data_IF_071893879521
#
_entry.id   IF_071893879521
#
_cell.length_a   1.000
_cell.length_b   1.000
_cell.length_c   1.000
_cell.angle_alpha   90.00
_cell.angle_beta   90.00
_cell.angle_gamma   90.00
#
_symmetry.space_group_name_H-M   'P 1'
#
loop_
_entity.id
_entity.type
_entity.pdbx_description
1 polymer ?
#
# COMPACT_ATOMS: atom_id res chain seq x y z
N UNK A 1 3.34 16.33 3.63
CA UNK A 1 3.42 16.22 1.88
C UNK A 1 2.06 17.51 1.21
N UNK A 2 1.10 17.15 1.49
CA UNK A 2 0.25 18.51 1.20
C UNK A 2 1.29 19.82 0.87
N UNK A 3 1.38 19.94 1.96
CA UNK A 3 1.81 21.26 2.36
C UNK A 3 2.95 21.46 1.80
N UNK A 4 3.67 20.80 1.50
CA UNK A 4 5.31 20.89 0.31
C UNK A 4 4.89 21.35 -0.55
N UNK A 5 4.25 20.46 -1.51
CA UNK A 5 3.29 20.53 -2.60
C UNK A 5 2.61 22.06 -2.88
N UNK A 6 2.21 22.41 -1.74
CA UNK A 6 1.37 23.99 -1.90
C UNK A 6 2.94 24.92 -1.80
N UNK A 7 3.88 24.47 -0.84
CA UNK A 7 4.95 25.44 -1.30
C UNK A 7 5.38 25.05 -2.05
N UNK A 8 5.93 24.06 -3.00
CA UNK A 8 6.12 23.97 -4.26
C UNK A 8 6.15 24.76 -5.58
N UNK A 9 4.23 24.99 -5.45
CA UNK A 9 3.63 25.87 -6.33
C UNK A 9 3.28 27.45 -6.01
N UNK A 10 3.32 27.50 -4.89
CA UNK A 10 3.81 28.60 -4.74
C UNK A 10 5.09 29.74 -4.59
N UNK A 11 5.98 29.03 -4.83
CA UNK A 11 7.67 29.56 -4.77
C UNK A 11 8.12 29.00 -6.27
N UNK A 12 7.15 28.23 -6.94
CA UNK A 12 8.02 28.08 -8.54
C UNK A 12 7.30 28.82 -9.73
N UNK A 13 5.34 28.61 -8.84
CA UNK A 13 4.36 29.01 -9.97
C UNK A 13 3.62 27.58 -10.88
N UNK A 14 4.71 26.47 -10.76
CA UNK A 14 3.84 25.83 -11.39
C UNK A 14 3.82 24.84 -10.48
N UNK A 15 2.61 24.27 -11.23
CA UNK A 15 2.10 22.55 -10.23
C UNK A 15 2.66 21.70 -10.61
N UNK A 16 3.26 20.97 -9.37
CA UNK A 16 4.52 19.34 -10.03
C UNK A 16 3.01 18.50 -10.59
N UNK A 17 3.74 17.95 -11.87
CA UNK A 17 2.65 17.09 -12.36
C UNK A 17 3.68 15.74 -11.90
N UNK A 18 4.80 15.33 -11.55
CA UNK A 18 4.76 13.87 -10.60
C UNK A 18 5.60 14.12 -9.16
N UNK A 19 5.49 13.86 -8.39
CA UNK A 19 5.96 13.25 -6.83
C UNK A 19 6.44 11.97 -6.72
N UNK A 20 7.85 12.35 -6.52
CA UNK A 20 9.13 11.08 -5.86
C UNK A 20 8.75 11.39 -4.48
N UNK A 21 8.43 10.09 -3.85
CA UNK A 21 8.97 10.07 -2.55
C UNK A 21 9.12 8.46 -1.95
N UNK A 22 9.94 8.68 -0.88
CA UNK A 22 10.83 7.53 -0.19
C UNK A 22 9.74 6.59 0.91
N UNK A 23 10.15 5.39 1.53
CA UNK A 23 9.45 4.62 2.00
C UNK A 23 8.91 5.31 3.25
N UNK A 24 9.90 6.64 3.47
CA UNK A 24 8.96 7.01 4.84
C UNK A 24 7.60 8.18 4.45
N UNK A 25 7.55 8.76 3.26
CA UNK A 25 6.29 9.39 3.09
C UNK A 25 4.82 8.85 2.77
N UNK A 26 5.43 7.54 2.47
CA UNK A 26 4.27 6.34 1.87
C UNK A 26 3.28 5.81 3.10
N UNK A 27 2.54 6.99 2.86
CA UNK A 27 1.20 6.95 3.61
C UNK A 27 0.05 6.85 2.96
N UNK A 28 -1.22 6.28 3.11
CA UNK A 28 -2.66 5.89 2.25
C UNK A 28 -3.24 7.74 2.13
N UNK A 29 -3.08 8.31 2.89
CA UNK A 29 -3.58 9.90 2.71
C UNK A 29 -2.55 10.65 1.54
N UNK A 30 -1.51 10.37 1.97
CA UNK A 30 -0.08 11.04 0.81
C UNK A 30 -0.25 10.53 -0.65
N UNK A 31 -0.83 9.07 -0.74
CA UNK A 31 -1.35 8.89 -2.29
C UNK A 31 -2.84 9.58 -2.59
N UNK A 32 -3.91 9.44 -1.20
CA UNK A 32 -5.04 10.10 -1.73
C UNK A 32 -4.92 11.25 -1.91
N UNK A 33 -4.04 12.24 -1.54
CA UNK A 33 -3.87 13.61 -1.59
C UNK A 33 -2.96 14.04 -2.97
N UNK A 34 -2.35 13.07 -3.46
CA UNK A 34 -1.42 13.22 -5.38
C UNK A 34 -2.48 13.42 -6.22
N UNK A 35 -3.73 11.73 -5.26
CA UNK A 35 -4.50 11.22 -6.36
C UNK A 35 -5.68 12.55 -6.71
N UNK A 36 -5.92 12.96 -5.47
CA UNK A 36 -7.02 14.16 -5.45
C UNK A 36 -6.46 15.31 -6.40
N UNK A 37 -5.13 15.54 -6.26
CA UNK A 37 -4.24 16.95 -7.14
C UNK A 37 -4.31 16.59 -8.38
N UNK A 38 -4.64 15.36 -9.30
CA UNK A 38 -4.17 14.65 -10.04
C UNK A 38 -2.50 14.58 -11.04
N UNK A 39 -1.82 14.74 -9.21
CA UNK A 39 -0.26 14.20 -9.41
C UNK A 39 0.58 12.76 -9.70
N UNK A 40 1.08 12.40 -10.08
CA UNK A 40 1.84 11.21 -10.42
C UNK A 40 2.49 11.12 -9.34
N UNK A 41 2.07 9.76 -8.63
CA UNK A 41 2.86 9.58 -7.10
C UNK A 41 3.31 8.30 -7.68
N UNK A 42 5.28 8.66 -7.48
CA UNK A 42 6.33 7.51 -7.51
C UNK A 42 6.51 7.38 -6.06
N UNK A 43 5.73 6.35 -5.44
CA UNK A 43 5.74 6.08 -4.44
C UNK A 43 6.55 4.36 -4.27
N UNK A 44 7.00 3.91 -3.20
CA UNK A 44 6.89 2.57 -3.06
C UNK A 44 5.70 2.02 -2.47
N UNK A 45 5.32 0.85 -3.05
CA UNK A 45 3.89 0.42 -2.39
C UNK A 45 4.08 0.13 -0.88
N UNK A 46 2.79 0.53 -0.84
CA UNK A 46 2.42 0.43 0.44
C UNK A 46 2.26 -1.58 1.02
N UNK A 47 1.83 -2.26 0.40
CA UNK A 47 1.37 -3.57 0.51
C UNK A 47 2.89 -4.44 0.70
N UNK A 48 3.92 -4.11 0.19
CA UNK A 48 4.76 -4.93 -0.10
C UNK A 48 5.46 -5.68 1.29
N UNK A 49 5.34 -4.53 2.14
CA UNK A 49 6.21 -5.23 3.35
C UNK A 49 5.11 -5.97 4.36
N UNK A 50 3.87 -6.29 4.18
CA UNK A 50 2.87 -6.94 4.74
C UNK A 50 2.96 -8.42 3.88
N UNK A 51 2.71 -8.14 2.74
CA UNK A 51 2.87 -9.45 1.66
C UNK A 51 3.88 -10.03 1.86
N UNK A 52 5.76 -9.82 2.22
CA UNK A 52 6.79 -10.55 2.60
C UNK A 52 6.81 -10.90 3.70
N UNK A 53 5.78 -10.36 4.85
CA UNK A 53 5.12 -10.88 6.15
C UNK A 53 4.76 -12.31 5.92
N UNK A 54 3.53 -12.07 5.43
CA UNK A 54 2.81 -12.99 5.13
C UNK A 54 3.30 -14.55 4.37
N UNK A 55 4.02 -14.37 3.44
CA UNK A 55 4.96 -15.47 2.58
C UNK A 55 5.62 -15.85 3.83
N UNK A 56 6.26 -15.39 4.57
CA UNK A 56 7.10 -16.03 5.75
C UNK A 56 6.33 -16.45 6.60
N UNK A 57 5.32 -16.11 7.06
CA UNK A 57 4.07 -16.37 7.70
C UNK A 57 3.35 -17.82 7.25
N UNK A 58 3.33 -18.08 5.80
CA UNK A 58 2.78 -19.10 5.21
C UNK A 58 1.85 -18.78 5.29
N UNK A 59 0.80 -17.69 5.51
CA UNK A 59 -0.44 -17.36 5.58
C UNK A 59 -0.94 -16.72 4.34
N UNK A 60 -2.43 -17.12 3.36
CA UNK A 60 -3.03 -16.52 2.41
C UNK A 60 -2.77 -15.32 2.50
N UNK A 61 -2.61 -14.36 1.51
CA UNK A 61 -2.44 -13.30 1.27
C UNK A 61 -4.00 -12.03 1.10
N UNK A 62 -3.96 -11.54 1.14
CA UNK A 62 -5.45 -10.72 0.68
C UNK A 62 -5.60 -10.68 -0.50
N UNK A 63 -4.51 -10.68 -1.38
CA UNK A 63 -4.69 -10.64 -3.03
C UNK A 63 -5.42 -12.41 -2.83
N UNK A 64 -5.49 -13.22 -2.70
CA UNK A 64 -6.51 -14.40 -2.17
C UNK A 64 -8.03 -14.25 -2.25
N UNK A 65 -8.48 -13.10 -1.62
CA UNK A 65 -9.56 -12.67 -1.43
C UNK A 65 -10.04 -11.81 -2.87
N UNK A 66 -11.26 -12.24 -3.14
CA UNK A 66 -11.50 -11.36 -4.40
C UNK A 66 -12.97 -10.16 -3.94
N UNK A 67 -12.65 -9.08 -3.98
CA UNK A 67 -14.11 -8.25 -3.55
C UNK A 67 -15.04 -8.48 -4.95
N UNK A 68 -16.03 -8.77 -4.61
CA UNK A 68 -17.52 -8.40 -5.43
C UNK A 68 -18.23 -7.41 -5.23
N UNK A 69 -18.18 -6.20 -5.84
CA UNK A 69 -18.43 -5.10 -5.87
C UNK A 69 -20.29 -4.68 -6.10
N UNK A 70 -20.67 -6.18 -6.93
CA UNK A 70 -22.19 -6.12 -6.56
C UNK A 70 -22.95 -6.55 -5.22
N UNK A 71 -22.53 -7.38 -4.58
CA UNK A 71 -22.65 -8.09 -3.11
C UNK A 71 -22.07 -7.04 -1.96
N UNK A 72 -21.42 -6.01 -2.37
CA UNK A 72 -20.26 -5.82 -1.39
C UNK A 72 -19.76 -7.04 -0.19
N UNK A 73 -19.05 -7.54 -1.31
CA UNK A 73 -18.57 -8.88 -0.32
C UNK A 73 -17.38 -9.37 -0.54
N UNK A 74 -16.39 -10.24 0.38
CA UNK A 74 -15.45 -11.20 0.01
C UNK A 74 -15.45 -12.40 -0.91
N UNK A 75 -15.23 -13.05 -1.76
CA UNK A 75 -15.00 -14.33 -2.02
C UNK A 75 -13.60 -14.81 -1.29
N UNK A 76 -13.88 -15.95 -0.50
CA UNK A 76 -12.13 -16.17 -0.17
C UNK A 76 -11.67 -17.92 -0.95
N UNK A 77 -10.49 -18.21 -0.99
CA UNK A 77 -10.32 -19.24 -1.99
C UNK A 77 -10.57 -20.48 -1.54
N UNK A 78 -11.63 -20.94 -0.62
CA UNK A 78 -12.57 -21.86 -0.53
C UNK A 78 -13.86 -21.62 -0.69
N UNK A 79 -14.45 -20.65 -1.40
CA UNK A 79 -15.77 -20.17 -1.98
C UNK A 79 -16.64 -19.35 -1.05
N UNK A 80 -15.95 -19.33 0.13
CA UNK A 80 -16.75 -18.44 1.20
C UNK A 80 -16.95 -17.12 1.04
N UNK A 81 -17.95 -16.56 1.26
CA UNK A 81 -18.55 -15.45 1.34
C UNK A 81 -18.35 -14.53 2.93
N UNK A 82 -17.24 -13.33 2.83
CA UNK A 82 -16.63 -12.74 3.71
C UNK A 82 -17.78 -11.36 3.49
N UNK A 83 -18.92 -10.83 4.66
CA UNK A 83 -19.45 -10.10 4.51
C UNK A 83 -19.08 -8.96 5.69
N UNK A 84 -19.34 -7.85 6.06
CA UNK A 84 -19.63 -6.48 5.93
C UNK A 84 -19.34 -6.64 7.99
N UNK A 85 -18.28 -6.36 8.75
CA UNK A 85 -18.38 -6.70 10.22
C UNK A 85 -18.49 -5.03 10.89
N UNK A 86 -17.54 -4.60 10.31
CA UNK A 86 -17.24 -3.29 11.23
C UNK A 86 -17.02 -2.51 10.38
N UNK A 87 -17.40 -0.78 10.99
CA UNK A 87 -16.57 0.27 10.10
C UNK A 87 -15.74 0.79 11.02
N UNK A 88 -14.57 1.30 10.68
CA UNK A 88 -13.66 2.27 11.42
C UNK A 88 -13.31 3.79 10.58
N UNK A 89 -13.97 4.43 11.69
CA UNK A 89 -13.74 6.11 11.21
C UNK A 89 -12.55 6.69 10.75
N UNK A 90 -12.25 6.41 11.99
CA UNK A 90 -10.57 6.86 12.50
C UNK A 90 -9.73 7.04 11.32
N UNK A 91 -9.78 5.31 10.56
CA UNK A 91 -8.66 4.95 9.89
C UNK A 91 -9.32 4.54 8.75
N UNK A 92 -10.56 5.38 8.42
CA UNK A 92 -11.58 4.88 6.80
C UNK A 92 -11.30 3.85 6.42
N UNK A 93 -11.41 2.80 7.24
CA UNK A 93 -11.79 1.41 6.58
C UNK A 93 -12.88 0.18 7.43
N UNK A 94 -13.37 -0.83 6.47
CA UNK A 94 -14.33 -1.53 6.57
C UNK A 94 -13.45 -3.19 6.80
N UNK A 95 -13.81 -3.54 7.82
CA UNK A 95 -13.47 -4.96 7.87
C UNK A 95 -14.86 -5.76 7.68
N UNK A 96 -14.39 -7.30 6.83
CA UNK A 96 -15.01 -7.96 5.64
C UNK A 96 -14.87 -9.16 7.01
N UNK A 97 -15.73 -10.06 7.71
CA UNK A 97 -15.32 -11.29 8.01
C UNK A 97 -16.26 -12.37 7.72
N UNK A 98 -14.52 -13.44 7.64
CA UNK A 98 -15.76 -15.14 7.10
C UNK A 98 -16.86 -15.27 8.41
N UNK A 99 -17.97 -16.33 8.50
CA UNK A 99 -18.53 -16.66 9.17
C UNK A 99 -18.16 -17.75 9.93
N UNK A 100 -17.73 -17.57 11.35
CA UNK A 100 -16.97 -18.56 12.29
C UNK A 100 -17.22 -20.06 11.71
N UNK A 101 -18.37 -20.59 11.80
CA UNK A 101 -19.03 -21.99 11.57
C UNK A 101 -18.22 -22.47 10.27
N UNK A 102 -17.66 -21.78 9.25
CA UNK A 102 -17.53 -21.98 8.11
C UNK A 102 -16.15 -22.06 8.38
N UNK A 103 -15.43 -21.26 8.72
CA UNK A 103 -13.85 -20.93 8.77
C UNK A 103 -13.66 -21.94 9.88
N UNK A 104 -14.53 -22.71 10.82
CA UNK A 104 -14.03 -23.89 11.50
C UNK A 104 -14.29 -25.04 10.91
N UNK A 105 -14.80 -25.24 9.86
CA UNK A 105 -14.93 -26.17 9.63
C UNK A 105 -13.98 -26.22 7.77
N UNK A 106 -13.09 -25.59 7.46
CA UNK A 106 -12.64 -24.91 6.46
C UNK A 106 -11.11 -26.36 6.22
N UNK A 107 -11.01 -26.49 5.31
CA UNK A 107 -9.50 -27.38 5.20
C UNK A 107 -8.42 -26.51 5.26
N UNK A 108 -8.39 -24.90 4.39
CA UNK A 108 -7.72 -24.35 3.97
C UNK A 108 -7.08 -23.56 5.28
N UNK A 109 -7.83 -23.69 6.40
CA UNK A 109 -8.09 -22.56 7.59
C UNK A 109 -6.66 -22.92 8.32
N UNK A 110 -5.62 -23.78 8.07
CA UNK A 110 -4.62 -23.47 8.42
C UNK A 110 -3.31 -22.77 8.27
N UNK A 111 -3.27 -22.56 6.78
CA UNK A 111 -2.95 -21.79 6.00
C UNK A 111 -3.61 -20.28 5.48
N UNK A 112 -4.65 -20.03 6.05
CA UNK A 112 -5.66 -18.75 6.06
C UNK A 112 -5.59 -17.92 6.91
N UNK A 113 -5.60 -18.19 8.15
CA UNK A 113 -5.96 -17.79 9.60
C UNK A 113 -5.40 -18.51 10.85
N UNK A 114 -4.28 -17.93 11.44
CA UNK A 114 -4.45 -18.67 13.09
C UNK A 114 -5.35 -18.21 14.03
N UNK A 115 -6.82 -17.18 14.15
CA UNK A 115 -7.65 -16.79 14.85
C UNK A 115 -8.43 -17.73 15.01
N UNK A 116 -9.35 -17.70 16.27
CA UNK A 116 -10.08 -18.52 16.35
C UNK A 116 -11.47 -17.78 15.37
N UNK A 117 -11.46 -16.75 15.15
CA UNK A 117 -12.69 -15.77 15.25
C UNK A 117 -13.04 -16.26 13.26
N UNK A 118 -11.97 -16.41 12.65
CA UNK A 118 -11.78 -16.83 11.28
C UNK A 118 -10.69 -15.56 10.91
N UNK A 119 -10.77 -15.46 9.49
CA UNK A 119 -10.24 -14.69 8.57
C UNK A 119 -10.93 -13.58 8.58
N UNK A 120 -10.09 -11.94 8.68
CA UNK A 120 -10.57 -10.92 8.69
C UNK A 120 -9.99 -10.13 7.36
N UNK A 121 -10.87 -9.59 6.46
CA UNK A 121 -9.65 -8.38 5.32
C UNK A 121 -9.89 -7.03 5.52
N UNK A 122 -9.33 -6.26 5.95
CA UNK A 122 -9.39 -4.78 5.74
C UNK A 122 -9.52 -4.43 4.63
N UNK A 123 -10.43 -3.65 4.36
CA UNK A 123 -10.99 -2.31 2.60
C UNK A 123 -10.86 -0.88 3.22
N UNK A 124 -9.92 -0.61 2.73
CA UNK A 124 -10.20 0.85 2.75
C UNK A 124 -11.41 1.55 1.83
N UNK A 125 -11.95 2.67 2.27
CA UNK A 125 -12.86 3.10 1.82
C UNK A 125 -12.73 3.85 0.14
N UNK A 126 -11.52 4.71 0.02
CA UNK A 126 -11.62 4.65 -1.30
C UNK A 126 -10.21 3.22 -1.61
N UNK A 127 -10.79 2.36 -1.51
CA UNK A 127 -9.42 1.28 -2.08
C UNK A 127 -9.57 1.07 -3.40
N UNK A 128 -10.38 1.31 -4.37
CA UNK A 128 -10.18 1.16 -5.90
C UNK A 128 -9.40 2.06 -6.06
N UNK A 129 -9.14 3.48 -5.55
CA UNK A 129 -8.26 4.78 -6.08
C UNK A 129 -7.03 4.02 -6.18
N UNK A 130 -7.07 3.53 -4.61
CA UNK A 130 -5.45 2.87 -4.21
C UNK A 130 -4.58 2.14 -4.68
N UNK A 131 -5.86 0.88 -5.48
CA UNK A 131 -5.27 -0.29 -6.38
C UNK A 131 -4.75 0.44 -8.01
N UNK A 132 -6.10 1.41 -8.16
CA UNK A 132 -5.86 2.25 -9.82
C UNK A 132 -4.53 2.55 -9.69
N UNK A 133 -4.16 3.07 -8.67
CA UNK A 133 -2.35 4.11 -8.78
C UNK A 133 -1.74 2.79 -8.30
N UNK A 134 -1.71 2.27 -7.69
CA UNK A 134 -0.77 0.68 -7.46
C UNK A 134 -0.54 0.21 -9.16
N UNK A 135 -1.67 -0.11 -9.88
CA UNK A 135 -1.42 -0.77 -11.13
C UNK A 135 -0.69 -0.04 -11.81
N UNK A 136 -0.96 1.71 -12.10
CA UNK A 136 -0.45 2.72 -12.45
C UNK A 136 1.46 2.56 -12.35
N UNK A 137 1.76 2.52 -10.45
CA UNK A 137 2.97 2.80 -10.50
C UNK A 137 3.72 1.31 -10.95
N UNK A 138 2.99 0.70 -11.46
CA UNK A 138 3.76 -1.13 -10.88
C UNK A 138 3.95 -0.65 -12.66
N UNK A 139 3.78 -0.39 -13.74
CA UNK A 139 3.34 -0.43 -15.33
C UNK A 139 4.86 0.25 -15.68
N UNK A 140 5.44 1.06 -15.70
CA UNK A 140 6.32 1.75 -17.39
C UNK A 140 7.74 2.55 -16.49
N UNK A 141 7.41 3.63 -15.53
CA UNK A 141 8.41 4.48 -15.35
C UNK A 141 9.04 5.28 -14.28
N UNK A 142 8.66 4.72 -13.13
CA UNK A 142 8.22 4.74 -11.75
C UNK A 142 9.43 4.21 -11.17
N UNK A 143 9.72 2.91 -11.50
CA UNK A 143 10.97 2.30 -10.96
C UNK A 143 12.37 2.86 -11.05
N UNK A 144 11.85 3.53 -12.59
CA UNK A 144 13.45 4.03 -12.65
C UNK A 144 14.05 5.49 -12.15
N UNK A 145 12.61 6.38 -12.04
CA UNK A 145 12.79 7.62 -11.23
C UNK A 145 13.16 7.26 -9.86
N UNK A 146 12.76 6.82 -9.29
CA UNK A 146 12.92 5.97 -7.51
C UNK A 146 14.42 5.15 -7.60
N UNK A 147 14.94 4.71 -9.11
CA UNK A 147 16.25 4.67 -8.85
C UNK A 147 17.78 5.68 -9.12
N UNK A 148 16.85 6.63 -9.81
CA UNK A 148 17.55 7.65 -10.40
C UNK A 148 17.77 8.77 -8.98
N UNK A 149 16.57 8.46 -8.75
CA UNK A 149 16.99 9.68 -7.04
C UNK A 149 17.25 9.01 -5.85
N UNK A 150 17.95 8.02 -6.19
CA UNK A 150 18.62 7.69 -4.88
C UNK A 150 19.98 8.38 -5.04
N UNK A 151 20.59 9.19 -4.74
CA UNK A 151 21.64 9.75 -4.42
C UNK A 151 22.58 9.00 -3.45
N UNK A 152 23.78 8.24 -3.63
CA UNK A 152 24.42 7.93 -2.49
C UNK A 152 24.62 8.42 -1.53
N UNK A 153 23.56 8.78 -0.63
CA UNK A 153 23.01 9.30 0.90
C UNK A 153 23.40 8.26 1.59
N UNK A 154 25.26 8.57 2.28
CA UNK A 154 26.12 8.14 3.17
C UNK A 154 25.06 6.95 3.61
N UNK A 155 25.99 5.38 3.39
CA UNK A 155 26.08 4.35 3.85
C UNK A 155 27.30 5.11 4.87
N UNK A 156 26.96 6.04 6.19
CA UNK A 156 28.12 5.54 7.27
C UNK A 156 28.17 4.63 8.05
N UNK A 157 28.69 3.69 7.06
CA UNK A 157 29.73 2.51 8.07
C UNK A 157 30.92 2.80 8.53
N UNK A 158 30.82 3.01 9.68
CA UNK A 158 32.13 3.51 11.04
C UNK A 158 33.55 3.16 9.79
N UNK A 159 34.15 4.54 9.49
CA UNK A 159 35.64 4.32 9.22
C UNK A 159 35.96 4.51 7.94
N UNK A 160 36.53 6.41 7.85
CA UNK A 160 38.46 6.32 7.56
C UNK A 160 37.82 5.97 6.01
N UNK A 161 37.97 6.95 5.31
CA UNK A 161 39.21 7.42 4.31
C UNK A 161 38.67 8.60 3.24
N UNK A 162 38.95 9.40 2.86
CA UNK A 162 39.06 10.63 2.00
C UNK A 162 38.69 9.86 0.63
N UNK A 163 37.69 10.45 -0.45
CA UNK A 163 38.13 11.27 -1.38
C UNK A 163 37.38 12.47 -1.85
N UNK A 164 37.72 13.79 -2.10
CA UNK A 164 37.32 14.34 -2.74
C UNK A 164 36.25 14.46 -4.14
N UNK A 165 34.98 14.95 -4.81
CA UNK A 165 34.80 14.96 -5.87
C UNK A 165 33.26 16.28 -5.63
N UNK A 166 34.23 17.37 -6.49
CA UNK A 166 33.43 18.48 -6.72
C UNK A 166 32.28 17.96 -8.22
N UNK A 167 31.14 18.50 -7.99
CA UNK A 167 30.67 18.59 -9.10
C UNK A 167 29.80 20.36 -9.28
N UNK A 168 29.88 21.18 -10.21
CA UNK A 168 29.95 22.32 -9.97
C UNK A 168 28.33 22.90 -9.64
#
# INVERSE_FOLDING_TARGET
MVELMDAHQDNTLYKAETVVADNKYVTIENYLSCHDRAVKAHMPDLKKAQENRSIKEGIYRDDKFTYDSQSDTYLCPAGVRLKRKSLHKSRQSLDYQAPKKECAQCLLRPQCTRNKSGRTVKRHLRQAELDLMRTQAQFTEDRRDLQTQQPDCERTRSGRHLMERTFW
#
